data_IF_204141936056
#
_entry.id   IF_204141936056
#
_cell.length_a   1.000
_cell.length_b   1.000
_cell.length_c   1.000
_cell.angle_alpha   90.00
_cell.angle_beta   90.00
_cell.angle_gamma   90.00
#
_symmetry.space_group_name_H-M   'P 1'
#
loop_
_entity.id
_entity.type
_entity.pdbx_description
1 polymer ?
#
# COMPACT_ATOMS: atom_id res chain seq x y z
N UNK A 1 0.35 -14.19 -3.01
CA UNK A 1 -0.05 -12.36 -2.33
C UNK A 1 -0.07 -11.60 -3.82
N UNK A 2 -1.24 -10.50 -3.66
CA UNK A 2 -1.49 -9.73 -4.90
C UNK A 2 -0.83 -8.90 -5.59
N UNK A 3 0.20 -8.59 -4.48
CA UNK A 3 2.06 -8.00 -5.53
C UNK A 3 2.74 -8.61 -5.62
N UNK A 4 2.51 -10.06 -5.59
CA UNK A 4 3.15 -11.02 -6.07
C UNK A 4 2.75 -11.22 -7.78
N UNK A 5 1.68 -11.56 -7.84
CA UNK A 5 0.50 -11.17 -9.04
C UNK A 5 0.61 -10.32 -10.25
N UNK A 6 0.81 -9.17 -9.14
CA UNK A 6 0.70 -7.82 -10.36
C UNK A 6 2.13 -7.70 -11.15
N UNK A 7 3.27 -8.06 -10.07
CA UNK A 7 4.24 -7.40 -10.48
C UNK A 7 4.86 -8.80 -11.60
N UNK A 8 4.76 -10.12 -11.33
CA UNK A 8 4.71 -11.11 -12.40
C UNK A 8 3.83 -10.64 -13.73
N UNK A 9 2.54 -10.38 -13.73
CA UNK A 9 1.26 -9.99 -14.76
C UNK A 9 2.10 -8.54 -15.65
N UNK A 10 2.73 -8.07 -15.17
CA UNK A 10 3.73 -6.52 -15.75
C UNK A 10 5.34 -6.79 -16.04
N UNK A 11 5.66 -7.72 -15.83
CA UNK A 11 7.08 -8.15 -15.78
C UNK A 11 6.52 -8.93 -17.30
N UNK A 12 5.27 -9.83 -17.77
CA UNK A 12 5.27 -10.92 -18.45
C UNK A 12 4.88 -10.34 -19.69
N UNK A 13 3.79 -9.11 -19.11
CA UNK A 13 3.52 -7.43 -20.29
C UNK A 13 4.64 -7.32 -20.93
N UNK A 14 5.61 -7.32 -20.61
CA UNK A 14 7.08 -6.43 -20.70
C UNK A 14 7.59 -5.45 -20.06
N UNK A 15 6.82 -5.12 -18.70
CA UNK A 15 7.53 -3.83 -18.33
C UNK A 15 8.95 -3.87 -17.78
N UNK A 16 9.58 -3.04 -17.50
CA UNK A 16 10.82 -2.92 -17.10
C UNK A 16 10.74 -3.30 -15.44
N UNK A 17 11.29 -3.85 -14.86
CA UNK A 17 11.54 -4.25 -13.71
C UNK A 17 10.71 -3.43 -12.78
N UNK A 18 12.13 -1.87 -12.88
CA UNK A 18 11.97 -0.74 -11.78
C UNK A 18 10.14 -0.10 -12.33
N UNK A 19 9.76 -0.64 -13.44
CA UNK A 19 8.44 0.35 -13.57
C UNK A 19 7.54 -0.50 -13.03
N UNK A 20 7.65 -2.23 -12.96
CA UNK A 20 6.59 -3.21 -12.81
C UNK A 20 6.87 -2.47 -10.71
N UNK A 21 7.73 -2.90 -10.05
CA UNK A 21 7.98 -2.58 -8.93
C UNK A 21 7.63 -1.18 -8.21
N UNK A 22 7.90 -0.06 -9.07
CA UNK A 22 7.02 1.23 -9.09
C UNK A 22 5.48 1.22 -9.39
N UNK A 23 5.11 0.32 -9.61
CA UNK A 23 3.97 0.25 -10.12
C UNK A 23 2.95 -0.49 -8.70
N UNK A 24 3.38 -1.82 -8.32
CA UNK A 24 3.13 -2.28 -7.39
C UNK A 24 3.43 -1.57 -5.92
N UNK A 25 4.10 -0.27 -5.82
CA UNK A 25 4.40 0.44 -4.72
C UNK A 25 3.00 1.33 -4.65
N UNK A 26 3.12 1.85 -6.12
CA UNK A 26 1.93 2.97 -6.24
C UNK A 26 0.74 2.24 -5.46
N UNK A 27 0.49 1.05 -6.18
CA UNK A 27 -0.89 0.57 -5.65
C UNK A 27 -0.66 0.41 -4.33
N UNK A 28 -0.10 -0.12 -3.75
CA UNK A 28 0.02 0.09 -1.94
C UNK A 28 -0.30 0.86 -1.21
N UNK A 29 0.55 2.01 -1.63
CA UNK A 29 0.18 3.26 -1.03
C UNK A 29 -1.15 3.80 -0.94
N UNK A 30 -1.81 3.73 -2.35
CA UNK A 30 -3.03 4.41 -2.52
C UNK A 30 -4.23 3.24 -2.21
N UNK A 31 -4.15 2.11 -2.08
CA UNK A 31 -5.47 1.00 -1.28
C UNK A 31 -5.03 0.88 -0.11
N UNK A 32 -3.62 0.65 0.55
CA UNK A 32 -3.21 0.42 2.17
C UNK A 32 -3.17 0.88 2.63
N UNK A 33 -2.35 2.36 2.13
CA UNK A 33 -1.44 3.14 3.29
C UNK A 33 -2.42 4.19 3.30
N UNK A 34 -3.29 4.70 2.37
CA UNK A 34 -4.29 5.72 2.34
C UNK A 34 -5.75 5.54 2.87
N UNK A 35 -5.89 4.45 2.76
CA UNK A 35 -7.16 3.91 3.75
C UNK A 35 -6.77 4.25 5.28
N UNK A 36 -5.23 3.42 5.70
CA UNK A 36 -4.91 3.04 7.12
C UNK A 36 -4.61 4.41 8.13
N UNK A 37 -3.75 5.56 7.19
CA UNK A 37 -3.58 6.75 7.53
C UNK A 37 -4.38 7.30 8.79
N UNK A 38 -5.85 7.54 7.91
CA UNK A 38 -6.72 8.52 8.91
C UNK A 38 -6.93 7.56 10.04
N UNK A 39 -7.35 6.12 9.90
CA UNK A 39 -7.78 5.43 10.93
C UNK A 39 -6.69 5.35 12.19
N UNK A 40 -5.16 5.16 11.77
CA UNK A 40 -4.15 5.25 12.65
C UNK A 40 -4.04 6.84 13.26
N UNK A 41 -3.98 7.58 12.83
CA UNK A 41 -4.15 9.05 12.87
C UNK A 41 -5.52 9.32 14.05
N UNK A 42 -6.08 8.35 14.15
CA UNK A 42 -7.68 8.58 15.04
C UNK A 42 -7.34 7.61 16.19
N UNK A 43 -6.77 6.40 16.17
CA UNK A 43 -6.45 5.60 16.91
C UNK A 43 -5.21 6.54 17.75
N UNK A 44 -3.95 6.60 16.97
CA UNK A 44 -3.09 7.68 17.90
C UNK A 44 -4.03 8.54 19.27
N UNK A 45 -4.56 9.50 18.43
CA UNK A 45 -5.36 10.09 19.47
C UNK A 45 -6.20 10.08 20.44
N UNK A 46 -7.08 8.70 19.82
CA UNK A 46 -7.57 8.36 21.46
C UNK A 46 -6.72 7.54 22.63
N UNK A 47 -5.53 6.88 22.17
CA UNK A 47 -4.87 6.34 22.99
C UNK A 47 -4.18 7.53 23.79
N UNK A 48 -3.36 9.06 22.96
CA UNK A 48 -2.81 10.14 23.82
C UNK A 48 -4.09 10.61 24.76
N UNK A 49 -5.62 10.63 24.17
CA UNK A 49 -6.55 10.93 25.14
C UNK A 49 -6.95 9.84 26.61
N UNK A 50 -6.73 8.90 26.07
CA UNK A 50 -6.82 7.40 27.16
C UNK A 50 -8.05 7.01 27.38
N UNK A 51 -8.55 7.30 26.27
CA UNK A 51 -10.11 6.47 25.76
C UNK A 51 -10.01 5.07 25.68
N UNK A 52 -8.69 4.76 24.68
CA UNK A 52 -8.19 2.92 24.81
C UNK A 52 -7.25 3.25 25.42
#
# INVERSE_FOLDING_TARGET
SVDAALGVALGAAGAPAGTATSAVLGYRIITAWLPALPAAVVLSALVRRKVV
#
